data_IF_648996278236
#
_entry.id   IF_648996278236
#
_cell.length_a   1.000
_cell.length_b   1.000
_cell.length_c   1.000
_cell.angle_alpha   90.00
_cell.angle_beta   90.00
_cell.angle_gamma   90.00
#
_symmetry.space_group_name_H-M   'P 1'
#
loop_
_entity.id
_entity.type
_entity.pdbx_description
1 polymer ?
#
# COMPACT_ATOMS: atom_id res chain seq x y z
N UNK A 1 -1.61 65.44 30.88
CA UNK A 1 -2.85 64.94 30.55
C UNK A 1 -2.13 64.22 28.99
N UNK A 2 -1.77 62.63 29.01
CA UNK A 2 -1.05 61.90 28.17
C UNK A 2 -2.36 61.16 27.41
N UNK A 3 -2.11 60.92 25.95
CA UNK A 3 -1.86 59.65 25.08
C UNK A 3 -1.38 59.28 24.08
N UNK A 4 -0.67 58.38 23.78
CA UNK A 4 0.86 57.88 23.13
C UNK A 4 -0.62 57.21 21.83
N UNK A 5 -0.73 57.41 20.73
CA UNK A 5 -1.06 57.29 19.25
C UNK A 5 -0.61 55.68 19.41
N UNK A 6 -1.18 54.82 19.64
CA UNK A 6 -0.91 53.23 19.37
C UNK A 6 -0.94 53.00 17.94
N UNK A 7 0.16 52.55 17.45
CA UNK A 7 0.20 51.69 15.98
C UNK A 7 -0.42 50.32 15.97
N UNK A 8 -1.39 50.72 15.22
CA UNK A 8 -2.27 49.14 14.33
C UNK A 8 -1.50 48.55 14.04
N UNK A 9 -0.31 48.02 14.60
CA UNK A 9 0.36 46.40 13.35
C UNK A 9 -0.51 45.44 14.19
N UNK A 10 -1.92 45.17 12.97
CA UNK A 10 -2.78 44.21 13.07
C UNK A 10 -2.18 43.43 11.70
N UNK A 11 -1.06 43.05 11.67
CA UNK A 11 -0.35 41.79 10.43
C UNK A 11 -1.53 40.93 10.17
N UNK A 12 -2.06 40.80 9.13
CA UNK A 12 -3.13 39.99 8.71
C UNK A 12 -2.29 38.69 8.26
N UNK A 13 -2.72 38.08 9.76
CA UNK A 13 -2.62 36.72 9.96
C UNK A 13 -3.43 35.88 8.45
N UNK A 14 -3.75 35.84 7.69
CA UNK A 14 -4.36 34.96 6.63
C UNK A 14 -5.06 34.19 7.39
N UNK A 15 -5.95 33.76 7.65
CA UNK A 15 -6.66 32.49 8.56
C UNK A 15 -6.55 31.00 7.73
N UNK A 16 -6.08 30.15 8.28
CA UNK A 16 -5.89 29.03 7.23
C UNK A 16 -6.85 28.64 6.54
N UNK A 17 -8.25 29.27 6.95
CA UNK A 17 -9.47 29.34 5.64
C UNK A 17 -9.19 29.59 4.28
N UNK A 18 -8.81 30.66 4.30
CA UNK A 18 -7.93 31.13 2.78
C UNK A 18 -7.01 30.01 1.76
N UNK A 19 -6.53 29.58 2.58
CA UNK A 19 -5.15 28.70 2.19
C UNK A 19 -6.03 27.88 0.90
N UNK A 20 -7.22 27.28 1.87
CA UNK A 20 -8.41 25.92 0.99
C UNK A 20 -9.64 26.55 0.36
N UNK A 21 -9.52 27.58 0.22
CA UNK A 21 -10.79 28.40 -0.41
C UNK A 21 -12.29 27.70 0.28
N UNK A 22 -12.51 27.46 1.99
CA UNK A 22 -13.06 26.92 2.41
C UNK A 22 -14.36 28.00 2.76
N UNK A 23 -15.47 27.97 2.56
CA UNK A 23 -16.50 28.67 2.83
C UNK A 23 -17.20 29.47 3.59
N UNK A 24 -16.56 28.34 4.66
CA UNK A 24 -17.42 28.37 6.25
C UNK A 24 -18.33 27.20 6.12
N UNK A 25 -19.16 26.67 5.34
CA UNK A 25 -19.66 25.20 4.99
C UNK A 25 -19.18 24.25 4.75
N UNK A 26 -18.16 23.59 5.77
CA UNK A 26 -17.55 22.47 5.68
C UNK A 26 -18.13 21.59 4.95
N UNK A 27 -19.78 21.30 5.11
CA UNK A 27 -20.37 20.36 4.34
C UNK A 27 -20.72 20.61 2.95
N UNK A 28 -20.69 21.81 2.74
CA UNK A 28 -21.08 22.69 1.26
C UNK A 28 -19.86 21.79 0.21
N UNK A 29 -18.77 22.47 1.15
CA UNK A 29 -17.40 22.27 0.75
C UNK A 29 -16.85 21.46 0.27
N UNK A 30 -16.97 20.21 1.08
CA UNK A 30 -16.84 18.84 1.13
C UNK A 30 -17.41 18.29 -0.13
N UNK A 31 -18.83 18.48 -0.23
CA UNK A 31 -20.16 17.74 -1.43
C UNK A 31 -19.20 18.59 -2.46
N UNK A 32 -19.23 19.59 -2.64
CA UNK A 32 -18.93 20.68 -3.68
C UNK A 32 -17.04 19.71 -3.99
N UNK A 33 -16.21 19.84 -3.41
CA UNK A 33 -15.01 18.94 -3.62
C UNK A 33 -15.08 17.59 -4.45
N UNK A 34 -15.74 16.82 -3.62
CA UNK A 34 -16.32 15.16 -4.00
C UNK A 34 -16.86 15.35 -5.67
N UNK A 35 -17.87 16.18 -5.47
CA UNK A 35 -19.19 16.46 -7.02
C UNK A 35 -17.79 16.73 -8.33
N UNK A 36 -16.66 17.56 -7.82
CA UNK A 36 -15.36 18.22 -8.64
C UNK A 36 -14.47 17.19 -8.94
N UNK A 37 -14.38 15.71 -7.99
CA UNK A 37 -13.15 15.07 -8.32
C UNK A 37 -13.34 14.35 -9.85
N UNK A 38 -12.63 14.57 -10.82
CA UNK A 38 -12.45 14.32 -12.50
C UNK A 38 -11.08 13.14 -12.15
N UNK A 39 -11.51 12.07 -12.01
CA UNK A 39 -10.53 10.59 -12.34
C UNK A 39 -10.64 10.22 -13.87
N UNK A 40 -9.21 10.41 -14.21
CA UNK A 40 -9.27 9.15 -14.95
C UNK A 40 -9.32 8.02 -14.79
N UNK A 41 -10.69 7.10 -15.03
CA UNK A 41 -10.99 6.43 -15.20
C UNK A 41 -12.16 5.59 -14.25
N UNK A 42 -13.20 5.61 -14.71
CA UNK A 42 -14.43 4.63 -13.82
C UNK A 42 -14.06 3.12 -13.90
N UNK A 43 -13.59 2.50 -12.94
CA UNK A 43 -13.27 1.28 -12.22
C UNK A 43 -13.39 0.73 -11.18
N UNK A 44 -14.86 -0.09 -10.45
CA UNK A 44 -14.59 -0.58 -9.76
C UNK A 44 -15.13 -2.43 -9.88
N UNK A 45 -14.48 -2.79 -8.93
CA UNK A 45 -14.43 -4.28 -9.08
C UNK A 45 -14.87 -4.87 -7.51
N UNK A 46 -16.14 -5.62 -7.29
CA UNK A 46 -16.63 -6.42 -6.05
C UNK A 46 -16.42 -7.87 -6.45
N UNK A 47 -16.21 -8.39 -5.33
CA UNK A 47 -16.27 -10.16 -5.84
C UNK A 47 -16.82 -10.25 -4.16
N UNK A 48 -17.82 -11.26 -3.82
CA UNK A 48 -18.19 -11.45 -2.66
C UNK A 48 -17.10 -13.26 -2.65
N UNK A 49 -16.63 -13.08 -1.07
CA UNK A 49 -16.08 -14.54 -1.12
C UNK A 49 -16.73 -15.08 -0.20
N UNK A 50 -17.10 -16.63 -0.10
CA UNK A 50 -17.77 -17.43 0.90
C UNK A 50 -16.95 -17.54 2.64
N UNK A 51 -15.35 -17.92 2.24
CA UNK A 51 -14.61 -18.13 3.02
C UNK A 51 -13.60 -16.73 3.28
N UNK A 52 -13.19 -16.15 4.46
CA UNK A 52 -12.61 -14.74 4.45
C UNK A 52 -10.85 -15.15 4.46
N UNK A 53 -11.06 -16.17 4.89
CA UNK A 53 -9.70 -16.79 5.48
C UNK A 53 -8.79 -18.00 4.47
N UNK A 54 -7.87 -17.89 4.38
CA UNK A 54 -6.96 -18.48 3.05
C UNK A 54 -5.69 -18.78 3.86
N UNK A 55 -6.13 -20.24 3.90
CA UNK A 55 -4.04 -20.61 4.79
C UNK A 55 -3.71 -20.71 3.60
N UNK A 56 -2.02 -19.72 4.02
CA UNK A 56 -1.44 -19.59 2.88
C UNK A 56 -0.77 -20.69 2.00
N UNK A 57 -0.74 -21.77 2.97
CA UNK A 57 0.70 -23.01 2.94
C UNK A 57 1.77 -22.34 2.01
N UNK A 58 2.70 -21.56 2.60
CA UNK A 58 3.78 -21.50 1.63
C UNK A 58 4.96 -22.54 1.50
N UNK A 59 5.43 -23.10 0.49
CA UNK A 59 6.51 -23.95 0.60
C UNK A 59 7.33 -23.37 -0.71
N UNK A 60 8.93 -23.38 0.39
CA UNK A 60 9.94 -23.58 -0.47
C UNK A 60 10.33 -23.99 -1.41
N UNK A 61 10.75 -23.98 -2.38
CA UNK A 61 10.87 -25.13 -3.76
C UNK A 61 12.54 -25.51 -3.72
N UNK A 62 12.80 -26.32 -3.39
CA UNK A 62 14.24 -26.94 -3.72
C UNK A 62 15.37 -26.07 -4.44
N UNK A 63 16.46 -26.16 -4.70
CA UNK A 63 17.03 -25.91 -5.72
C UNK A 63 17.52 -27.03 -6.24
N UNK A 64 17.55 -28.00 -7.98
CA UNK A 64 18.11 -28.69 -8.70
C UNK A 64 17.38 -30.00 -7.52
N UNK A 65 15.91 -30.43 -7.39
CA UNK A 65 15.02 -31.35 -6.56
C UNK A 65 15.51 -31.51 -5.84
N UNK A 66 15.61 -30.94 -4.38
CA UNK A 66 15.05 -30.76 -2.96
C UNK A 66 13.87 -30.70 -2.64
N UNK A 67 13.50 -31.68 -1.76
CA UNK A 67 12.45 -31.33 -0.91
C UNK A 67 11.46 -29.85 -0.80
N UNK A 68 10.78 -29.85 -0.95
CA UNK A 68 9.65 -28.57 -0.42
C UNK A 68 9.44 -28.62 0.70
N UNK A 69 10.15 -27.37 1.34
CA UNK A 69 10.09 -26.58 3.07
C UNK A 69 8.58 -26.14 3.03
N UNK A 70 8.22 -26.59 3.63
CA UNK A 70 7.05 -25.68 4.29
C UNK A 70 7.20 -24.96 5.16
N UNK A 71 6.35 -23.45 5.37
CA UNK A 71 6.93 -22.73 6.66
C UNK A 71 5.47 -22.15 6.98
N UNK A 72 5.61 -22.75 8.68
CA UNK A 72 4.64 -22.53 9.39
C UNK A 72 4.41 -20.89 9.41
N UNK A 73 3.16 -20.75 9.81
CA UNK A 73 2.01 -19.39 10.61
C UNK A 73 1.59 -20.16 11.58
N UNK A 74 1.57 -18.54 13.17
CA UNK A 74 2.27 -17.54 12.47
C UNK A 74 3.83 -18.19 12.27
N UNK A 75 4.30 -16.63 11.32
CA UNK A 75 5.28 -16.63 11.00
C UNK A 75 6.41 -16.33 12.08
N UNK A 76 7.31 -17.82 12.88
CA UNK A 76 8.17 -17.80 13.72
C UNK A 76 9.65 -18.00 13.22
N UNK A 77 10.78 -17.33 14.45
CA UNK A 77 12.12 -16.80 13.50
C UNK A 77 12.59 -17.68 12.88
N UNK A 78 12.73 -19.21 13.09
CA UNK A 78 13.33 -20.54 12.16
C UNK A 78 12.46 -20.48 11.19
N UNK A 79 11.50 -20.22 10.35
CA UNK A 79 11.07 -20.25 9.03
C UNK A 79 11.15 -18.82 8.69
N UNK A 80 11.30 -17.81 9.43
CA UNK A 80 11.76 -16.48 8.55
C UNK A 80 12.81 -16.73 8.18
N UNK A 81 13.72 -17.04 8.38
CA UNK A 81 15.58 -17.21 8.69
C UNK A 81 15.54 -17.97 7.27
N UNK A 82 14.54 -19.24 7.28
CA UNK A 82 14.33 -19.91 5.87
C UNK A 82 14.38 -19.58 5.01
N UNK A 83 12.89 -18.22 4.73
CA UNK A 83 12.71 -17.28 3.87
C UNK A 83 13.90 -16.94 3.42
N UNK A 84 14.56 -15.76 4.22
CA UNK A 84 15.87 -14.96 4.28
C UNK A 84 16.93 -15.57 3.41
N UNK A 85 17.06 -16.67 3.68
CA UNK A 85 18.44 -17.50 3.08
C UNK A 85 18.33 -17.56 1.92
N UNK A 86 16.74 -17.83 1.07
CA UNK A 86 16.25 -17.77 -0.30
C UNK A 86 15.97 -16.33 -1.33
N UNK A 87 15.73 -15.67 -0.14
CA UNK A 87 14.74 -14.30 -0.81
C UNK A 87 16.15 -12.90 -0.96
N UNK A 88 15.88 -12.31 -1.90
CA UNK A 88 16.74 -11.02 -1.87
C UNK A 88 16.03 -10.28 -1.04
N UNK A 89 16.94 -8.90 -1.28
CA UNK A 89 16.35 -7.29 -1.15
C UNK A 89 15.55 -6.94 -2.44
N UNK A 90 14.45 -6.54 -1.48
CA UNK A 90 13.53 -6.38 -2.45
C UNK A 90 14.32 -5.14 -3.38
N UNK A 91 13.87 -4.85 -4.65
CA UNK A 91 14.15 -2.95 -4.72
C UNK A 91 13.10 -2.16 -5.04
N UNK A 92 13.26 -1.23 -5.23
CA UNK A 92 12.08 0.06 -5.74
C UNK A 92 12.17 0.70 -6.49
N UNK A 93 11.21 1.40 -7.33
CA UNK A 93 11.15 2.03 -8.38
C UNK A 93 11.63 4.06 -7.91
N UNK A 94 12.13 4.21 -8.62
CA UNK A 94 12.19 5.80 -8.56
C UNK A 94 12.68 6.21 -9.42
N UNK A 95 11.18 7.13 -9.99
CA UNK A 95 11.01 7.31 -11.40
C UNK A 95 11.26 6.25 -12.42
N UNK A 96 12.09 6.20 -13.43
CA UNK A 96 12.69 5.02 -14.31
C UNK A 96 13.92 4.08 -13.59
N UNK A 97 14.36 4.50 -12.45
CA UNK A 97 15.20 3.67 -12.10
C UNK A 97 14.81 2.44 -10.89
N UNK A 98 15.42 1.62 -10.87
CA UNK A 98 15.70 0.78 -10.21
C UNK A 98 16.59 0.30 -9.35
N UNK A 99 16.46 1.20 -8.06
CA UNK A 99 17.43 1.36 -6.54
C UNK A 99 17.09 0.51 -5.51
N UNK A 100 18.54 -0.14 -4.66
CA UNK A 100 18.13 -0.95 -3.24
C UNK A 100 18.93 0.29 -2.01
N UNK A 101 18.19 0.43 -1.30
CA UNK A 101 17.86 1.15 -0.41
C UNK A 101 16.84 0.56 0.94
N UNK A 102 17.86 0.10 1.59
CA UNK A 102 17.49 -0.28 3.20
C UNK A 102 16.94 0.71 3.97
N UNK A 103 17.24 2.14 3.55
CA UNK A 103 16.67 3.13 4.61
C UNK A 103 15.37 3.31 4.61
N UNK A 104 15.01 3.23 3.43
CA UNK A 104 13.18 3.33 2.93
C UNK A 104 12.47 2.52 3.02
N UNK A 105 13.01 0.80 2.69
CA UNK A 105 12.74 -0.57 2.67
C UNK A 105 13.51 -1.33 2.78
N UNK A 106 13.78 -1.99 3.88
CA UNK A 106 14.32 -3.46 4.44
C UNK A 106 12.98 -4.36 4.00
N UNK A 107 13.01 -5.00 2.80
CA UNK A 107 12.37 -6.17 2.69
C UNK A 107 13.11 -6.90 2.30
N UNK A 108 12.60 -8.16 2.13
CA UNK A 108 12.87 -9.37 1.05
C UNK A 108 11.93 -10.12 0.20
N UNK A 109 12.17 -10.33 -0.87
CA UNK A 109 11.01 -10.88 -1.68
C UNK A 109 11.59 -12.35 -2.36
N UNK A 110 10.73 -13.07 -3.13
CA UNK A 110 10.98 -14.20 -3.71
C UNK A 110 10.56 -14.26 -4.81
N UNK A 111 11.13 -14.85 -5.67
CA UNK A 111 10.86 -14.47 -7.07
C UNK A 111 10.13 -16.24 -7.03
N UNK A 112 8.98 -16.20 -8.04
CA UNK A 112 7.95 -17.61 -8.19
C UNK A 112 8.28 -18.74 -8.36
N UNK A 113 9.86 -18.93 -9.37
CA UNK A 113 10.65 -20.24 -9.09
C UNK A 113 11.23 -20.67 -7.74
N UNK A 114 11.10 -20.03 -6.87
CA UNK A 114 11.75 -20.13 -5.57
C UNK A 114 10.68 -20.58 -4.02
N UNK A 115 8.87 -20.58 -4.98
CA UNK A 115 8.40 -21.05 -3.50
C UNK A 115 7.19 -21.29 -4.38
N UNK A 116 6.19 -22.27 -3.82
CA UNK A 116 4.48 -22.70 -3.89
C UNK A 116 3.22 -22.21 -2.73
N UNK A 117 2.64 -21.97 -3.14
CA UNK A 117 1.18 -21.71 -2.63
C UNK A 117 -0.11 -22.87 -2.77
N UNK A 118 -0.94 -22.66 -2.11
CA UNK A 118 -1.78 -23.35 -1.67
C UNK A 118 -2.37 -23.11 -3.31
N UNK A 119 -3.26 -24.24 -3.60
CA UNK A 119 -4.51 -23.79 -4.68
C UNK A 119 -6.20 -23.34 -4.31
N UNK A 120 -6.08 -23.33 -2.88
CA UNK A 120 -7.08 -22.42 -2.02
C UNK A 120 -6.68 -21.06 -2.32
N UNK A 121 -5.74 -20.59 -3.18
CA UNK A 121 -6.04 -18.55 -3.51
C UNK A 121 -6.34 -18.83 -4.76
N UNK A 122 -6.45 -19.73 -5.43
CA UNK A 122 -7.18 -19.80 -6.71
C UNK A 122 -8.33 -19.13 -7.22
N UNK A 123 -9.46 -19.10 -6.27
CA UNK A 123 -10.75 -18.10 -6.37
C UNK A 123 -10.62 -16.74 -6.00
N UNK A 124 -9.74 -16.50 -5.63
CA UNK A 124 -9.22 -15.10 -4.84
C UNK A 124 -8.00 -14.42 -5.89
N UNK A 125 -7.00 -15.23 -6.55
CA UNK A 125 -5.95 -14.41 -7.30
C UNK A 125 -6.81 -14.69 -9.21
N UNK A 126 -7.51 -15.83 -8.80
CA UNK A 126 -7.89 -15.84 -10.40
C UNK A 126 -9.18 -14.86 -10.53
N UNK A 127 -8.87 -13.59 -11.30
CA UNK A 127 -9.87 -12.46 -11.62
C UNK A 127 -9.89 -13.04 -13.55
N UNK A 128 -11.15 -13.59 -13.78
CA UNK A 128 -11.89 -13.68 -15.14
C UNK A 128 -10.57 -13.28 -16.02
N UNK A 129 -10.18 -14.47 -16.79
CA UNK A 129 -10.06 -14.39 -18.05
C UNK A 129 -11.36 -13.95 -19.20
N UNK A 130 -11.31 -13.02 -18.96
CA UNK A 130 -12.77 -12.23 -20.24
C UNK A 130 -12.35 -13.34 -21.50
N UNK A 131 -13.39 -14.29 -22.08
CA UNK A 131 -13.44 -14.80 -23.16
C UNK A 131 -13.56 -13.36 -24.44
N UNK A 132 -12.48 -13.65 -25.20
CA UNK A 132 -12.20 -12.90 -25.92
C UNK A 132 -12.04 -13.76 -27.09
#
# INVERSE_FOLDING_TARGET
MAAVASASANAAVASERDVYGLSGNIKKDLLNYLDNIASSGDFATMKSFSKLSVSPHVRLLGADGQEEVEIGIPLGLQDAQKLIKVARQAPFGKGEQTILDTSFRNTWELYPSQFSLSDEWQPYVDVHRELS
#
